data_IF_185122716304
#
_entry.id   IF_185122716304
#
_cell.length_a   1.000
_cell.length_b   1.000
_cell.length_c   1.000
_cell.angle_alpha   90.00
_cell.angle_beta   90.00
_cell.angle_gamma   90.00
#
_symmetry.space_group_name_H-M   'P 1'
#
loop_
_entity.id
_entity.type
_entity.pdbx_description
1 polymer ?
#
# COMPACT_ATOMS: atom_id res chain seq x y z
N UNK A 1 14.23 15.33 0.48
CA UNK A 1 14.90 13.86 0.63
C UNK A 1 16.49 14.06 1.47
N UNK A 2 16.72 13.36 2.34
CA UNK A 2 18.35 13.70 2.82
C UNK A 2 18.99 12.91 2.28
N UNK A 3 20.67 13.66 1.83
CA UNK A 3 21.37 13.37 1.12
C UNK A 3 21.85 11.69 1.21
N UNK A 4 21.73 11.10 2.92
CA UNK A 4 21.60 9.74 2.97
C UNK A 4 20.90 9.04 2.88
N UNK A 5 19.73 9.24 2.73
CA UNK A 5 18.72 8.44 1.92
C UNK A 5 19.11 7.99 0.54
N UNK A 6 19.52 8.74 -0.01
CA UNK A 6 19.83 9.07 -1.88
C UNK A 6 20.73 8.00 -1.75
N UNK A 7 21.94 8.14 -0.68
CA UNK A 7 22.95 7.23 -0.99
C UNK A 7 22.65 5.84 -0.73
N UNK A 8 21.75 5.08 0.20
CA UNK A 8 21.13 3.76 0.76
C UNK A 8 20.38 3.42 -0.04
N UNK A 9 19.34 4.25 -1.23
CA UNK A 9 18.64 4.20 -2.40
C UNK A 9 19.35 3.16 -2.85
N UNK A 10 20.82 3.94 -3.86
CA UNK A 10 21.39 3.91 -4.96
C UNK A 10 22.22 2.36 -4.58
N UNK A 11 22.49 2.48 -3.55
CA UNK A 11 23.01 0.81 -2.61
C UNK A 11 22.06 0.06 -2.74
N UNK A 12 20.53 -0.16 -2.23
CA UNK A 12 19.77 -0.96 -2.36
C UNK A 12 19.60 -1.32 -3.98
N UNK A 13 19.59 -0.04 -4.83
CA UNK A 13 18.93 -0.41 -6.42
C UNK A 13 20.40 -1.48 -7.10
N UNK A 14 21.48 -1.10 -6.46
CA UNK A 14 22.53 -2.24 -6.94
C UNK A 14 22.62 -3.39 -6.46
N UNK A 15 22.30 -3.74 -5.18
CA UNK A 15 21.88 -4.85 -4.96
C UNK A 15 20.86 -5.77 -5.44
N UNK A 16 19.91 -5.02 -6.06
CA UNK A 16 17.95 -6.20 -6.25
C UNK A 16 18.30 -5.83 -7.61
N UNK A 17 20.13 -5.47 -8.69
CA UNK A 17 19.29 -5.30 -10.16
C UNK A 17 19.28 -6.52 -10.66
N UNK A 18 19.47 -7.50 -10.17
CA UNK A 18 19.01 -8.82 -10.86
C UNK A 18 17.47 -9.11 -11.04
N UNK A 19 16.92 -8.23 -10.01
CA UNK A 19 15.61 -8.29 -9.34
C UNK A 19 14.48 -7.59 -10.21
N UNK A 20 15.21 -7.24 -11.48
CA UNK A 20 14.57 -6.66 -12.75
C UNK A 20 13.39 -7.44 -13.42
N UNK A 21 12.63 -6.58 -14.12
CA UNK A 21 11.50 -6.93 -15.44
C UNK A 21 10.93 -8.83 -15.00
N UNK A 22 11.13 -8.83 -13.70
CA UNK A 22 10.21 -10.48 -14.01
C UNK A 22 11.38 -11.43 -14.02
N UNK A 23 12.80 -11.26 -14.39
CA UNK A 23 13.90 -12.47 -14.25
C UNK A 23 13.76 -12.97 -13.26
N UNK A 24 14.16 -14.42 -13.39
CA UNK A 24 13.47 -15.58 -12.78
C UNK A 24 12.22 -16.26 -12.25
N UNK A 25 11.24 -15.24 -12.56
CA UNK A 25 9.93 -15.62 -11.92
C UNK A 25 8.72 -16.40 -13.05
N UNK A 26 8.88 -17.71 -12.68
CA UNK A 26 7.96 -19.11 -13.31
C UNK A 26 6.57 -18.53 -13.60
N UNK A 27 6.02 -17.66 -12.40
CA UNK A 27 4.39 -17.62 -12.12
C UNK A 27 4.11 -17.10 -12.98
N UNK A 28 3.30 -17.32 -13.79
CA UNK A 28 2.92 -16.14 -15.01
C UNK A 28 2.18 -14.50 -14.96
N UNK A 29 0.91 -15.31 -13.74
CA UNK A 29 0.48 -14.19 -12.97
C UNK A 29 1.26 -13.34 -12.25
N UNK A 30 2.25 -13.81 -11.84
CA UNK A 30 3.74 -12.91 -10.85
C UNK A 30 4.50 -12.00 -12.08
N UNK A 31 4.68 -12.78 -13.07
CA UNK A 31 5.70 -12.07 -13.68
C UNK A 31 4.45 -10.70 -14.46
N UNK A 32 3.75 -11.25 -14.74
CA UNK A 32 2.40 -10.06 -15.34
C UNK A 32 2.47 -9.12 -14.39
N UNK A 33 1.91 -9.17 -13.02
CA UNK A 33 2.09 -8.34 -12.28
C UNK A 33 3.45 -7.65 -12.00
N UNK A 34 4.79 -7.76 -12.39
CA UNK A 34 5.68 -7.30 -12.54
C UNK A 34 5.78 -6.20 -13.77
N UNK A 35 6.04 -6.90 -14.76
CA UNK A 35 6.14 -6.32 -15.79
C UNK A 35 5.38 -5.47 -15.87
N UNK A 36 3.63 -5.26 -16.35
CA UNK A 36 2.65 -4.88 -17.08
C UNK A 36 2.16 -3.80 -15.59
N UNK A 37 2.33 -4.50 -14.46
CA UNK A 37 1.23 -3.22 -13.26
C UNK A 37 2.58 -2.45 -12.77
N UNK A 38 3.79 -3.49 -12.16
CA UNK A 38 4.83 -2.70 -11.64
C UNK A 38 5.47 -1.78 -12.21
N UNK A 39 5.99 -2.10 -13.29
CA UNK A 39 7.01 -1.66 -14.25
C UNK A 39 6.29 -0.75 -15.60
N UNK A 40 5.10 -0.64 -15.59
CA UNK A 40 4.06 -0.37 -16.61
C UNK A 40 4.65 1.35 -16.23
N UNK A 41 4.97 2.56 -17.23
CA UNK A 41 5.20 3.60 -17.27
C UNK A 41 4.55 4.44 -17.87
N UNK A 42 3.47 3.89 -18.86
CA UNK A 42 2.28 4.71 -19.85
C UNK A 42 1.18 5.57 -18.52
N UNK A 43 1.07 7.05 -19.22
CA UNK A 43 0.68 7.86 -18.32
C UNK A 43 -1.16 7.30 -18.49
N UNK A 44 -1.21 7.33 -17.10
CA UNK A 44 -3.00 7.25 -17.30
C UNK A 44 -3.61 8.51 -17.59
N UNK A 45 -4.95 8.72 -17.21
CA UNK A 45 -5.89 9.69 -17.80
C UNK A 45 -5.73 10.34 -16.11
N UNK A 46 -5.61 10.36 -14.90
CA UNK A 46 -5.75 10.74 -13.66
C UNK A 46 -4.06 11.57 -13.21
N UNK A 47 -3.40 10.39 -13.95
CA UNK A 47 -1.51 11.44 -12.90
C UNK A 47 -1.49 12.54 -13.77
N UNK A 48 -1.83 13.62 -13.89
CA UNK A 48 -1.65 15.06 -14.22
C UNK A 48 -2.44 15.34 -13.51
N UNK A 49 -3.65 15.35 -13.03
CA UNK A 49 -4.32 15.83 -12.21
C UNK A 49 -3.83 15.72 -10.92
N UNK A 50 -3.68 14.31 -10.77
CA UNK A 50 -2.66 13.88 -9.11
C UNK A 50 -1.40 14.30 -8.81
N UNK A 51 -0.62 14.63 -9.93
CA UNK A 51 0.64 15.73 -10.01
C UNK A 51 0.21 16.82 -9.57
N UNK A 52 -0.38 17.50 -10.05
CA UNK A 52 -0.74 19.03 -9.93
C UNK A 52 -1.13 18.99 -8.55
N UNK A 53 -2.07 18.81 -7.98
CA UNK A 53 -2.98 18.48 -6.51
C UNK A 53 -1.70 17.81 -5.42
N UNK A 54 -1.04 17.36 -5.68
CA UNK A 54 0.60 16.76 -4.98
C UNK A 54 1.31 18.06 -4.62
N UNK A 55 1.46 18.76 -5.58
CA UNK A 55 2.67 19.96 -5.38
C UNK A 55 1.83 21.25 -3.87
N UNK A 56 0.52 21.40 -3.96
CA UNK A 56 -0.05 22.03 -3.14
C UNK A 56 0.28 21.29 -1.85
N UNK A 57 0.53 20.39 -1.39
CA UNK A 57 0.70 19.10 -0.64
C UNK A 57 1.99 18.41 -0.06
N UNK A 58 3.27 18.94 -0.84
CA UNK A 58 4.63 18.80 -0.77
C UNK A 58 5.11 18.88 0.33
N UNK A 59 4.73 20.31 1.33
CA UNK A 59 5.05 20.59 2.51
C UNK A 59 4.80 19.86 3.54
N UNK A 60 4.07 18.34 3.94
CA UNK A 60 3.59 17.59 4.56
C UNK A 60 4.18 16.53 4.71
N UNK A 61 3.93 16.25 6.33
CA UNK A 61 4.88 15.21 6.76
C UNK A 61 3.97 13.36 6.20
N UNK A 62 4.65 12.70 6.08
CA UNK A 62 4.74 11.09 5.80
C UNK A 62 3.79 11.29 4.08
N UNK A 63 4.55 11.29 3.03
CA UNK A 63 4.28 11.07 1.71
C UNK A 63 4.97 9.63 1.55
N UNK A 64 4.66 9.12 0.27
CA UNK A 64 5.06 8.30 -0.52
C UNK A 64 6.08 9.00 -1.77
N UNK A 65 6.90 8.57 -2.19
CA UNK A 65 6.97 9.27 -3.68
C UNK A 65 6.10 8.86 -4.79
N UNK A 66 5.96 10.04 -5.59
CA UNK A 66 4.75 9.97 -6.57
C UNK A 66 4.99 8.50 -7.19
N UNK A 67 6.21 7.99 -7.62
CA UNK A 67 5.87 7.10 -8.29
C UNK A 67 5.82 5.34 -7.50
N UNK A 68 5.88 5.61 -6.31
CA UNK A 68 4.81 4.95 -5.72
C UNK A 68 2.96 4.68 -5.60
N UNK A 69 3.13 5.35 -4.80
CA UNK A 69 1.63 6.16 -5.34
C UNK A 69 0.86 6.03 -6.86
N UNK A 70 1.28 6.42 -7.56
CA UNK A 70 1.26 5.66 -8.97
C UNK A 70 1.49 3.94 -9.29
N UNK A 71 2.06 3.39 -8.49
CA UNK A 71 1.81 2.21 -8.14
C UNK A 71 0.46 1.67 -7.22
N UNK A 72 0.32 2.28 -6.16
CA UNK A 72 -0.90 1.92 -6.03
C UNK A 72 -2.27 2.19 -6.33
N UNK A 73 -2.58 3.44 -7.01
CA UNK A 73 -3.45 3.62 -8.66
C UNK A 73 -3.09 2.45 -9.48
N UNK A 74 -2.13 1.64 -10.32
CA UNK A 74 -1.99 0.75 -10.92
C UNK A 74 -2.82 -0.61 -10.50
N UNK A 75 -1.91 -0.52 -8.84
CA UNK A 75 -2.57 -1.91 -8.14
C UNK A 75 -4.30 -1.95 -8.32
N UNK A 76 -4.73 -1.09 -7.62
CA UNK A 76 -6.24 -1.19 -7.43
C UNK A 76 -6.78 -1.31 -8.91
N UNK A 77 -6.13 -0.12 -9.99
CA UNK A 77 -6.94 -0.43 -11.04
C UNK A 77 -6.90 -2.33 -12.13
N UNK A 78 -5.43 -3.26 -11.38
CA UNK A 78 -5.18 -4.61 -11.56
C UNK A 78 -6.19 -5.36 -10.66
N UNK A 79 -5.98 -4.99 -9.70
CA UNK A 79 -6.91 -5.79 -8.53
C UNK A 79 -8.45 -6.11 -8.55
N UNK A 80 -9.17 -4.41 -8.69
CA UNK A 80 -10.28 -4.29 -9.16
C UNK A 80 -10.79 -5.00 -7.84
N UNK A 81 -10.71 -4.11 -6.82
CA UNK A 81 -11.28 -4.45 -5.56
C UNK A 81 -12.84 -3.86 -5.34
N UNK A 82 -13.76 -4.94 -4.43
CA UNK A 82 -15.20 -4.32 -4.24
C UNK A 82 -15.21 -3.08 -3.29
N UNK A 83 -14.12 -3.22 -2.15
CA UNK A 83 -13.99 -2.21 -1.24
C UNK A 83 -12.30 -2.33 -0.88
N UNK A 84 -12.31 -1.26 -0.64
CA UNK A 84 -10.98 -0.86 0.33
C UNK A 84 -10.34 -0.49 1.29
N UNK A 85 -9.69 -0.94 2.23
CA UNK A 85 -9.36 -0.45 3.55
C UNK A 85 -8.16 0.54 3.81
N UNK A 86 -8.18 1.14 4.36
CA UNK A 86 -6.37 1.88 4.59
C UNK A 86 -6.63 2.37 6.34
N UNK A 87 -5.23 2.09 6.90
CA UNK A 87 -4.98 2.22 8.19
C UNK A 87 -3.42 3.28 7.95
N UNK A 88 -3.93 4.44 8.69
CA UNK A 88 -2.88 5.24 8.94
C UNK A 88 -2.66 6.34 7.61
N UNK A 89 -3.70 6.76 7.55
CA UNK A 89 -4.36 8.00 6.59
C UNK A 89 -3.11 9.19 6.09
N UNK A 90 -2.18 9.08 6.61
CA UNK A 90 -0.96 9.78 6.41
C UNK A 90 -1.75 11.49 6.18
N UNK A 91 -0.90 12.02 4.99
CA UNK A 91 -1.20 13.30 4.45
C UNK A 91 -2.55 13.12 3.40
N UNK A 92 -2.68 12.06 3.42
CA UNK A 92 -4.50 11.47 2.55
C UNK A 92 -4.24 11.49 0.41
N UNK A 93 -2.72 11.43 0.72
CA UNK A 93 -2.66 11.39 -0.84
C UNK A 93 -2.42 10.01 -1.97
N UNK A 94 -2.17 8.78 -0.76
CA UNK A 94 -2.34 7.13 -0.89
C UNK A 94 -3.73 7.26 -1.27
N UNK A 95 -4.91 8.21 -0.40
CA UNK A 95 -6.15 7.75 -0.24
C UNK A 95 -6.69 8.11 -1.60
N UNK A 96 -6.44 8.94 -1.98
CA UNK A 96 -7.19 10.19 -3.36
C UNK A 96 -6.69 9.53 -4.42
N UNK A 97 -5.18 8.55 -4.85
CA UNK A 97 -4.30 7.79 -5.42
C UNK A 97 -5.59 7.00 -5.74
N UNK A 98 -5.82 5.86 -4.77
CA UNK A 98 -6.56 4.95 -4.43
C UNK A 98 -7.79 4.66 -5.00
N UNK A 99 -8.65 6.31 -4.74
CA UNK A 99 -9.86 6.63 -4.88
C UNK A 99 -10.48 6.73 -6.42
N UNK A 100 -8.84 7.71 -7.02
CA UNK A 100 -9.51 7.71 -8.17
C UNK A 100 -9.05 6.76 -9.11
N UNK A 101 -8.28 5.65 -8.67
CA UNK A 101 -8.42 4.95 -9.53
C UNK A 101 -9.59 3.76 -9.81
N UNK A 102 -10.30 3.81 -9.31
CA UNK A 102 -11.48 3.10 -8.56
C UNK A 102 -12.38 3.48 -7.64
N UNK A 103 -13.74 3.84 -8.23
CA UNK A 103 -14.74 4.63 -7.54
C UNK A 103 -15.63 3.74 -6.93
N UNK A 104 -15.24 3.23 -5.90
CA UNK A 104 -15.67 2.04 -4.87
C UNK A 104 -15.58 2.65 -3.39
N UNK A 105 -16.33 1.76 -2.55
CA UNK A 105 -16.24 2.49 -1.11
C UNK A 105 -14.80 2.09 -0.22
N UNK A 106 -13.77 3.21 0.08
CA UNK A 106 -12.28 3.38 0.63
C UNK A 106 -12.80 3.62 2.19
N UNK A 107 -12.93 2.83 3.24
CA UNK A 107 -12.37 3.31 4.75
C UNK A 107 -11.37 3.82 4.85
N UNK A 108 -10.44 4.78 5.18
CA UNK A 108 -9.74 5.27 5.94
C UNK A 108 -9.69 5.29 7.08
N UNK A 109 -8.26 5.21 8.01
CA UNK A 109 -8.28 5.51 9.40
C UNK A 109 -7.30 5.88 9.92
N UNK A 110 -7.44 7.01 10.28
CA UNK A 110 -6.33 7.31 11.08
C UNK A 110 -6.12 7.88 12.86
N UNK A 111 -5.24 7.96 13.59
CA UNK A 111 -4.87 8.56 14.83
C UNK A 111 -5.40 10.66 14.56
N UNK A 112 -5.67 10.46 15.69
CA UNK A 112 -6.55 12.25 15.90
C UNK A 112 -5.18 13.29 15.54
N UNK A 113 -5.93 14.09 14.67
CA UNK A 113 -3.80 14.66 14.04
C UNK A 113 -4.62 16.21 13.87
N UNK A 114 -3.77 17.30 14.46
CA UNK A 114 -4.57 18.55 13.74
C UNK A 114 -4.72 19.14 12.61
N UNK A 115 -4.42 18.77 11.41
CA UNK A 115 -4.69 18.65 10.05
C UNK A 115 -5.89 17.59 9.74
N UNK A 116 -6.41 16.91 10.38
CA UNK A 116 -8.01 16.58 9.83
C UNK A 116 -8.99 16.93 9.35
N UNK A 117 -9.18 18.30 9.64
CA UNK A 117 -9.83 19.06 8.48
C UNK A 117 -9.41 19.31 7.42
N UNK A 118 -8.54 19.82 7.04
CA UNK A 118 -7.62 19.35 5.61
C UNK A 118 -7.58 18.28 5.01
N UNK A 119 -7.40 17.35 5.48
CA UNK A 119 -7.74 16.38 5.29
C UNK A 119 -8.96 16.01 4.64
N UNK A 120 -9.78 15.95 5.40
CA UNK A 120 -11.32 15.70 5.25
C UNK A 120 -12.20 16.45 3.91
N UNK A 121 -11.64 18.05 4.10
CA UNK A 121 -12.06 18.67 2.95
C UNK A 121 -10.96 18.42 1.34
N UNK A 122 -9.84 17.99 1.40
CA UNK A 122 -9.33 17.04 0.68
C UNK A 122 -10.24 15.74 0.13
N UNK A 123 -10.46 14.96 0.98
CA UNK A 123 -11.51 13.93 0.31
C UNK A 123 -12.48 14.10 0.44
N UNK A 124 -13.17 15.06 0.78
CA UNK A 124 -14.54 15.63 0.04
C UNK A 124 -15.14 15.47 -1.09
N UNK A 125 -13.58 15.16 -2.16
CA UNK A 125 -14.24 15.35 -3.74
C UNK A 125 -14.48 13.81 -4.04
N UNK A 126 -14.30 12.96 -2.81
CA UNK A 126 -14.51 11.54 -3.28
C UNK A 126 -15.43 10.89 -2.20
N UNK A 127 -16.84 10.88 -2.75
CA UNK A 127 -17.91 10.90 -1.60
C UNK A 127 -17.95 9.14 -1.43
N UNK A 128 -17.58 8.51 -1.94
CA UNK A 128 -17.62 7.02 -1.43
C UNK A 128 -16.42 7.10 -0.23
N UNK A 129 -15.54 8.00 -0.08
CA UNK A 129 -14.43 7.96 1.04
C UNK A 129 -14.54 8.40 2.75
N UNK A 130 -14.68 7.03 3.46
CA UNK A 130 -15.41 7.51 4.87
C UNK A 130 -14.14 7.56 5.57
N UNK A 131 -13.93 9.01 6.22
CA UNK A 131 -12.73 9.19 6.61
C UNK A 131 -12.63 9.02 7.70
N UNK A 132 -12.62 8.74 8.94
CA UNK A 132 -12.27 8.72 10.36
C UNK A 132 -10.92 8.67 11.22
N UNK A 133 -11.00 9.59 12.49
CA UNK A 133 -9.77 9.55 13.44
C UNK A 133 -10.26 9.15 14.65
N UNK A 134 -9.49 8.23 15.54
CA UNK A 134 -9.52 8.43 16.70
C UNK A 134 -8.27 7.17 16.95
N UNK A 135 -9.04 6.28 17.76
CA UNK A 135 -8.35 5.30 18.52
C UNK A 135 -8.48 3.99 17.14
N UNK A 136 -7.15 3.94 15.83
CA UNK A 136 -6.81 3.46 15.28
C UNK A 136 -7.65 2.23 15.50
N UNK A 137 -7.11 1.18 16.16
CA UNK A 137 -7.42 -0.33 16.65
C UNK A 137 -8.82 -0.23 16.84
N UNK A 138 -9.60 0.73 17.60
CA UNK A 138 -11.02 0.50 18.19
C UNK A 138 -11.61 0.21 16.61
N UNK A 139 -11.38 1.83 16.21
CA UNK A 139 -11.89 2.14 14.18
C UNK A 139 -11.57 1.14 13.41
N UNK A 140 -11.03 0.04 13.47
CA UNK A 140 -10.66 -1.37 13.17
C UNK A 140 -11.16 -2.22 13.62
N UNK A 141 -11.71 -2.29 14.73
CA UNK A 141 -12.51 -3.50 14.94
C UNK A 141 -14.12 -3.16 14.57
N UNK A 142 -14.47 -1.83 14.52
CA UNK A 142 -15.73 -1.61 14.06
C UNK A 142 -15.71 -1.44 12.96
N UNK A 143 -15.04 -1.04 11.83
CA UNK A 143 -14.50 -1.61 10.05
C UNK A 143 -14.84 -3.15 9.91
N UNK A 144 -14.20 -4.08 10.62
CA UNK A 144 -14.30 -5.55 10.67
C UNK A 144 -15.45 -6.19 10.83
N UNK A 145 -16.24 -5.43 11.72
CA UNK A 145 -17.62 -6.21 12.58
C UNK A 145 -18.80 -5.36 11.56
N UNK A 146 -18.88 -3.69 11.39
CA UNK A 146 -20.13 -3.42 10.88
C UNK A 146 -19.98 -3.15 9.39
N UNK A 147 -19.11 -3.82 7.90
CA UNK A 147 -19.07 -3.81 6.84
C UNK A 147 -18.39 -5.11 6.72
N UNK A 148 -18.44 -5.03 4.78
CA UNK A 148 -18.36 -6.34 4.23
C UNK A 148 -16.58 -6.07 4.38
N UNK A 149 -15.71 -7.58 4.24
CA UNK A 149 -14.70 -7.21 4.06
C UNK A 149 -13.58 -6.74 2.95
N UNK A 150 -12.94 -5.99 3.44
CA UNK A 150 -12.30 -4.95 2.11
C UNK A 150 -11.04 -6.41 1.07
N UNK A 151 -11.36 -6.17 -0.04
CA UNK A 151 -10.36 -7.14 -1.10
C UNK A 151 -8.83 -6.02 -1.24
N UNK A 152 -9.15 -5.38 -0.67
CA UNK A 152 -7.51 -4.39 -0.78
C UNK A 152 -7.34 -3.61 0.71
N UNK A 153 -6.63 -3.66 1.39
CA UNK A 153 -5.71 -3.32 2.17
C UNK A 153 -4.37 -2.22 2.52
N UNK A 154 -4.39 -1.32 2.77
CA UNK A 154 -3.37 -0.56 2.93
C UNK A 154 -2.98 -0.21 4.50
N UNK A 155 -1.97 -0.68 4.61
CA UNK A 155 -1.02 -0.53 5.90
C UNK A 155 -0.46 0.91 5.59
N UNK A 156 -0.69 1.51 5.95
CA UNK A 156 -0.09 3.16 5.60
C UNK A 156 1.33 3.43 6.54
N UNK A 157 1.13 4.83 7.00
CA UNK A 157 1.46 5.48 7.99
C UNK A 157 0.55 5.01 9.32
N UNK A 158 0.72 3.76 10.01
CA UNK A 158 0.67 3.76 11.76
C UNK A 158 1.65 3.00 12.06
N UNK A 159 1.64 3.23 13.22
CA UNK A 159 2.65 2.63 14.30
C UNK A 159 1.95 1.29 14.86
N UNK A 160 0.81 1.17 14.89
CA UNK A 160 -0.07 0.08 15.39
C UNK A 160 -0.04 -1.26 13.81
N UNK A 161 0.84 -1.21 13.07
CA UNK A 161 1.21 -1.91 11.66
C UNK A 161 0.79 -3.54 12.31
N UNK A 162 1.58 -4.08 13.21
CA UNK A 162 1.20 -5.43 14.06
C UNK A 162 0.24 -6.05 13.86
N UNK A 163 -0.43 -5.06 15.08
CA UNK A 163 -1.89 -4.77 15.63
C UNK A 163 -2.78 -5.53 14.67
N UNK A 164 -2.83 -4.07 13.79
CA UNK A 164 -3.50 -4.14 12.95
C UNK A 164 -3.63 -5.44 11.91
N UNK A 165 -2.59 -6.16 11.67
CA UNK A 165 -2.01 -7.24 10.89
C UNK A 165 -2.78 -8.29 11.40
N UNK A 166 -2.47 -8.06 12.32
CA UNK A 166 -3.03 -10.13 13.18
C UNK A 166 -4.18 -9.59 13.44
N UNK A 167 -5.05 -8.53 13.36
CA UNK A 167 -6.36 -8.47 13.43
C UNK A 167 -7.53 -8.38 12.00
N UNK A 168 -6.53 -8.35 11.04
CA UNK A 168 -7.21 -8.76 9.78
C UNK A 168 -7.18 -9.95 9.14
N UNK A 169 -6.09 -11.09 9.72
CA UNK A 169 -5.50 -11.94 9.15
C UNK A 169 -6.62 -12.86 9.30
N UNK A 170 -7.67 -13.17 10.37
CA UNK A 170 -8.79 -14.05 10.49
C UNK A 170 -10.01 -13.67 9.06
N UNK A 171 -9.86 -12.82 8.74
CA UNK A 171 -10.53 -12.42 7.82
C UNK A 171 -10.50 -12.51 6.11
N UNK A 172 -8.72 -12.65 6.20
CA UNK A 172 -8.80 -12.65 4.89
C UNK A 172 -8.93 -14.04 3.70
N UNK A 173 -9.16 -13.28 2.53
CA UNK A 173 -9.94 -14.44 1.77
C UNK A 173 -8.55 -14.39 0.51
N UNK A 174 -8.63 -15.75 -0.09
CA UNK A 174 -8.03 -15.50 -1.48
C UNK A 174 -8.11 -14.35 -2.60
N UNK A 175 -8.62 -13.78 -2.11
CA UNK A 175 -8.81 -12.97 -3.63
C UNK A 175 -7.62 -10.67 -2.42
N UNK A 176 -8.56 -11.16 -1.01
CA UNK A 176 -7.38 -10.43 -0.26
C UNK A 176 -6.08 -10.01 -0.85
N UNK A 177 -5.65 -8.60 -0.88
CA UNK A 177 -4.50 -8.42 -0.61
C UNK A 177 -3.86 -7.01 -0.36
N UNK A 178 -2.73 -7.39 1.08
CA UNK A 178 -2.39 -6.68 2.15
C UNK A 178 -1.41 -5.82 1.44
N UNK A 179 -1.35 -4.70 1.16
CA UNK A 179 -0.15 -3.70 1.11
C UNK A 179 0.72 -3.12 2.19
N UNK A 180 1.61 -3.56 3.06
CA UNK A 180 2.03 -2.84 3.85
C UNK A 180 3.32 -1.58 3.54
N UNK A 181 2.94 -0.51 4.11
CA UNK A 181 3.47 0.20 4.00
C UNK A 181 4.67 0.52 4.22
N UNK A 182 6.00 0.93 3.80
CA UNK A 182 6.95 1.35 4.46
C UNK A 182 7.79 0.25 5.43
N UNK A 183 8.57 -0.80 4.55
CA UNK A 183 8.77 -1.94 5.26
C UNK A 183 9.79 -1.82 6.22
N UNK A 184 10.71 -1.60 5.81
CA UNK A 184 12.02 -0.74 6.45
C UNK A 184 12.65 0.65 7.05
N UNK A 185 11.31 0.93 7.14
CA UNK A 185 11.16 2.10 8.30
C UNK A 185 11.82 2.03 9.35
N UNK A 186 11.81 1.23 9.93
CA UNK A 186 12.66 0.80 11.50
C UNK A 186 13.16 -0.21 11.25
N UNK A 187 14.55 -0.85 12.06
CA UNK A 187 14.96 -1.91 12.43
C UNK A 187 13.69 -3.07 12.98
N UNK A 188 12.80 -2.63 13.32
CA UNK A 188 11.76 -3.18 14.51
C UNK A 188 10.43 -3.61 13.02
N UNK A 189 10.38 -2.68 12.13
CA UNK A 189 9.39 -3.09 11.02
C UNK A 189 10.24 -3.96 10.06
N UNK A 190 11.21 -3.78 9.67
CA UNK A 190 12.09 -4.79 9.20
C UNK A 190 12.43 -6.03 9.45
N UNK A 191 11.95 -6.33 11.00
CA UNK A 191 12.66 -7.43 11.53
C UNK A 191 10.36 -8.36 11.41
N UNK A 192 9.79 -7.25 11.67
CA UNK A 192 8.30 -7.85 11.36
C UNK A 192 7.52 -8.34 10.46
N UNK A 193 8.54 -7.86 9.29
CA UNK A 193 7.92 -7.88 7.60
C UNK A 193 8.88 -9.03 7.42
N UNK A 194 10.03 -9.35 7.97
CA UNK A 194 10.89 -10.74 7.65
C UNK A 194 9.93 -11.83 8.53
N UNK A 195 9.23 -11.63 9.52
CA UNK A 195 8.04 -12.48 10.00
C UNK A 195 6.97 -12.44 9.31
N UNK A 196 6.34 -11.57 8.67
CA UNK A 196 5.16 -11.73 8.24
C UNK A 196 5.65 -12.70 6.43
N UNK A 197 6.32 -12.53 6.01
CA UNK A 197 7.28 -13.17 4.97
C UNK A 197 7.02 -14.27 5.25
N UNK A 198 7.32 -15.18 6.44
CA UNK A 198 7.76 -16.33 6.83
C UNK A 198 6.65 -16.60 7.35
N UNK A 199 5.60 -16.25 8.05
CA UNK A 199 4.32 -16.63 8.53
C UNK A 199 3.22 -17.28 7.63
N UNK A 200 3.09 -18.81 8.06
CA UNK A 200 2.39 -19.77 6.99
C UNK A 200 0.91 -19.54 6.80
N UNK A 201 0.34 -18.77 7.12
CA UNK A 201 -0.62 -17.90 6.54
C UNK A 201 -0.84 -16.84 6.16
N UNK A 202 0.35 -16.40 5.13
CA UNK A 202 0.47 -15.87 4.24
C UNK A 202 1.01 -16.52 2.76
N UNK A 203 0.23 -16.13 1.54
CA UNK A 203 0.34 -16.41 0.21
C UNK A 203 1.84 -15.47 -0.35
N UNK A 204 1.70 -15.98 -1.75
CA UNK A 204 2.90 -14.88 -2.00
C UNK A 204 3.32 -13.59 -1.86
N UNK A 205 4.43 -13.26 -1.76
CA UNK A 205 4.81 -12.14 -1.10
C UNK A 205 5.63 -10.91 -2.08
N UNK A 206 5.59 -9.75 -2.09
CA UNK A 206 6.59 -9.19 -2.89
C UNK A 206 7.28 -8.26 -1.95
N UNK A 207 8.59 -7.41 -2.23
CA UNK A 207 8.89 -6.48 -1.71
C UNK A 207 9.64 -5.90 -2.48
N UNK A 208 8.93 -4.58 -2.31
CA UNK A 208 8.98 -3.66 -3.71
C UNK A 208 10.11 -2.42 -3.02
N UNK A 209 11.11 -2.89 -1.73
CA UNK A 209 11.70 -1.87 -0.95
C UNK A 209 10.59 -0.25 -0.06
N UNK A 210 9.40 0.07 -0.98
CA UNK A 210 8.94 1.24 -0.57
C UNK A 210 7.84 0.78 0.38
N UNK A 211 6.77 -0.28 -0.62
CA UNK A 211 5.52 -0.91 -0.42
C UNK A 211 6.00 -2.66 -0.12
N UNK A 212 5.43 -3.09 0.24
CA UNK A 212 5.27 -4.76 0.41
C UNK A 212 4.41 -5.49 -0.20
N UNK A 213 3.54 -6.55 -0.72
CA UNK A 213 2.59 -6.53 -1.38
C UNK A 213 2.28 -8.06 -0.65
N UNK A 214 1.17 -8.53 0.46
CA UNK A 214 1.01 -10.11 0.77
C UNK A 214 -0.67 -10.36 0.14
N UNK A 215 -0.26 -11.47 -0.26
CA UNK A 215 -1.31 -12.01 -1.11
C UNK A 215 -1.78 -13.28 -0.14
N UNK A 216 -2.96 -13.59 0.13
CA UNK A 216 -3.51 -15.25 0.88
C UNK A 216 -3.80 -16.00 0.06
N UNK A 217 -3.83 -16.06 -1.47
CA UNK A 217 -4.15 -16.88 -2.37
C UNK A 217 -3.41 -18.25 -2.10
N UNK A 218 -3.69 -19.18 -1.47
CA UNK A 218 -2.93 -20.39 -1.21
C UNK A 218 -2.89 -21.58 -2.20
N UNK A 219 -4.10 -21.33 -3.31
CA UNK A 219 -3.79 -22.25 -4.52
C UNK A 219 -2.31 -21.70 -4.99
N UNK A 220 -1.73 -21.33 -5.14
CA UNK A 220 -0.24 -20.54 -5.35
C UNK A 220 0.72 -20.86 -4.07
N UNK A 221 1.89 -21.78 -4.71
CA UNK A 221 3.05 -22.18 -3.82
C UNK A 221 3.63 -20.83 -3.11
N UNK A 222 3.32 -20.92 -2.18
CA UNK A 222 4.66 -19.58 -1.61
C UNK A 222 5.41 -19.21 -1.68
N UNK A 223 5.75 -18.21 -2.38
CA UNK A 223 6.81 -17.45 -3.00
C UNK A 223 7.61 -15.97 -2.45
N UNK A 224 8.26 -15.70 -1.98
CA UNK A 224 8.42 -14.55 -1.46
C UNK A 224 9.53 -13.90 -2.51
N UNK A 225 9.03 -12.59 -3.52
CA UNK A 225 9.79 -12.06 -4.76
C UNK A 225 10.18 -10.34 -4.08
N UNK A 226 11.70 -10.37 -4.50
CA UNK A 226 12.44 -9.24 -4.21
C UNK A 226 12.31 -8.85 -5.42
N UNK A 227 11.57 -7.39 -5.88
CA UNK A 227 11.60 -6.91 -7.11
C UNK A 227 11.79 -5.06 -6.38
N UNK A 228 13.30 -4.87 -7.65
CA UNK A 228 13.93 -3.70 -8.67
C UNK A 228 13.05 -2.25 -8.50
N UNK A 229 11.90 -1.78 -7.20
CA UNK A 229 11.22 -0.40 -7.76
C UNK A 229 11.74 0.65 -6.91
N UNK A 230 13.14 0.69 -6.91
CA UNK A 230 13.47 1.98 -6.33
C UNK A 230 13.48 2.92 -7.46
#
# INVERSE_FOLDING_TARGET
MKMSDLCLRIWNWCCRFRHRCGYGVHSPSDFFLITSVIYEKMPYYAFQLLHYSREDEKDQLFHYREKTDRLLFRLVNYLQPASMLEIGTGCGLDTRYMAEAKHVPLFTIDEERQDKARIKHVLSAYPLVDYRTGNVLRLLDEALTGRPFADLIHIGHTPYYKEAFERLLPMVTDRTCIIVGAPYATLEKKRWWKQTIADTRTGVTFDLYDIGLVFFDKKRVKEHRIVNFL
#
